data_IF_261114149665
#
_entry.id   IF_261114149665
#
_cell.length_a   1.000
_cell.length_b   1.000
_cell.length_c   1.000
_cell.angle_alpha   90.00
_cell.angle_beta   90.00
_cell.angle_gamma   90.00
#
_symmetry.space_group_name_H-M   'P 1'
#
loop_
_entity.id
_entity.type
_entity.pdbx_description
1 polymer ?
#
# COMPACT_ATOMS: atom_id res chain seq x y z
N UNK A 1 80.86 59.91 -28.30
CA UNK A 1 79.81 60.87 -28.62
C UNK A 1 78.47 61.30 -27.38
N UNK A 2 78.43 61.84 -26.23
CA UNK A 2 78.28 62.86 -25.83
C UNK A 2 76.89 63.67 -26.82
N UNK A 3 75.43 63.75 -26.79
CA UNK A 3 75.17 64.82 -25.23
C UNK A 3 73.57 64.61 -25.48
N UNK A 4 73.13 65.06 -24.73
CA UNK A 4 72.93 65.31 -23.30
C UNK A 4 71.36 65.89 -22.87
N UNK A 5 70.83 66.05 -21.36
CA UNK A 5 69.89 66.92 -20.97
C UNK A 5 68.75 65.61 -20.50
N UNK A 6 67.79 65.97 -19.18
CA UNK A 6 68.45 66.67 -18.17
C UNK A 6 67.46 67.89 -18.21
N UNK A 7 66.93 68.10 -16.88
CA UNK A 7 66.61 67.73 -15.81
C UNK A 7 65.43 69.13 -14.96
N UNK A 8 64.55 68.01 -14.23
CA UNK A 8 63.63 68.72 -12.68
C UNK A 8 62.58 68.24 -12.33
N UNK A 9 62.66 68.36 -11.07
CA UNK A 9 63.16 68.44 -9.72
C UNK A 9 61.92 68.41 -8.59
N UNK A 10 62.24 67.69 -7.49
CA UNK A 10 61.38 67.85 -6.42
C UNK A 10 60.28 69.16 -6.01
N UNK A 11 59.04 69.73 -5.24
CA UNK A 11 58.49 68.52 -3.67
C UNK A 11 56.68 68.70 -4.24
N UNK A 12 56.07 68.26 -2.86
CA UNK A 12 56.55 68.13 -1.70
C UNK A 12 55.26 66.46 -0.73
N UNK A 13 56.14 66.10 -0.18
CA UNK A 13 56.50 65.95 1.28
C UNK A 13 55.06 66.44 2.69
N UNK A 14 54.53 64.91 2.34
CA UNK A 14 54.85 65.22 4.22
C UNK A 14 52.84 64.65 5.25
N UNK A 15 52.83 63.56 5.86
CA UNK A 15 52.16 62.57 6.86
C UNK A 15 51.05 62.21 6.87
N UNK A 16 50.32 61.30 6.62
CA UNK A 16 50.72 60.52 7.46
C UNK A 16 50.55 59.16 7.77
N UNK A 17 51.54 58.67 8.73
CA UNK A 17 51.21 57.14 8.85
C UNK A 17 50.55 56.98 10.11
N UNK A 18 49.89 55.67 10.76
CA UNK A 18 49.51 55.37 11.51
C UNK A 18 49.23 53.42 11.42
N UNK A 19 49.29 52.46 11.58
CA UNK A 19 50.16 51.76 12.98
C UNK A 19 49.27 51.85 13.75
N UNK A 20 48.34 50.87 14.25
CA UNK A 20 48.43 49.33 14.15
C UNK A 20 46.87 48.97 13.42
N UNK A 21 46.74 47.84 13.73
CA UNK A 21 46.75 46.70 14.23
C UNK A 21 45.93 45.21 14.02
N UNK A 22 46.43 44.22 13.79
CA UNK A 22 46.08 42.88 13.27
C UNK A 22 44.45 42.45 13.22
N UNK A 23 44.06 41.93 12.59
CA UNK A 23 42.59 40.91 12.70
C UNK A 23 42.45 40.13 11.02
N UNK A 24 43.33 39.54 11.37
CA UNK A 24 43.05 38.28 10.37
C UNK A 24 41.92 37.26 11.62
N UNK A 25 40.79 38.03 11.08
CA UNK A 25 39.44 37.08 11.47
C UNK A 25 39.11 35.82 10.65
N UNK A 26 40.29 34.75 10.68
CA UNK A 26 40.35 33.62 10.12
C UNK A 26 38.92 32.96 10.36
N UNK A 27 37.67 33.25 9.91
CA UNK A 27 36.39 32.36 9.96
C UNK A 27 36.38 31.80 8.60
N UNK A 28 37.89 30.79 8.41
CA UNK A 28 37.08 29.24 7.92
C UNK A 28 36.95 28.73 8.69
N UNK A 29 35.38 29.09 9.05
CA UNK A 29 34.18 27.58 9.57
C UNK A 29 33.87 26.68 8.15
N UNK A 30 34.33 25.49 8.56
CA UNK A 30 34.43 24.44 7.68
C UNK A 30 32.65 24.82 6.44
N UNK A 31 32.71 25.00 5.55
CA UNK A 31 31.58 24.87 4.94
C UNK A 31 30.92 23.55 5.33
N UNK A 32 29.79 23.13 6.05
CA UNK A 32 29.30 22.26 6.26
C UNK A 32 28.24 22.10 5.28
N UNK A 33 28.41 22.07 4.09
CA UNK A 33 27.70 20.98 2.81
C UNK A 33 27.17 20.18 3.44
N UNK A 34 25.68 20.27 3.68
CA UNK A 34 25.17 18.68 4.18
C UNK A 34 25.27 17.65 3.02
N UNK A 35 26.44 16.78 3.29
CA UNK A 35 26.53 15.60 2.20
C UNK A 35 25.12 14.94 2.13
N UNK A 36 24.64 15.08 1.37
CA UNK A 36 23.32 14.29 0.45
C UNK A 36 24.10 13.06 0.50
N UNK A 37 23.79 12.07 1.56
CA UNK A 37 23.72 10.64 1.16
C UNK A 37 22.96 10.04 -0.10
N UNK A 38 23.91 9.28 -0.92
CA UNK A 38 23.55 9.01 -1.76
C UNK A 38 22.61 7.49 -1.64
N UNK A 39 21.47 6.95 -2.19
CA UNK A 39 21.32 6.24 -1.44
C UNK A 39 22.08 4.40 -2.30
N UNK A 40 22.89 4.84 -3.06
CA UNK A 40 23.63 3.82 -2.87
C UNK A 40 25.00 4.45 -3.77
N UNK A 41 25.72 3.46 -3.85
CA UNK A 41 26.85 3.73 -5.13
C UNK A 41 26.70 4.51 -6.17
N UNK A 42 25.61 4.17 -7.14
CA UNK A 42 25.14 4.93 -7.99
C UNK A 42 24.14 5.62 -8.06
N UNK A 43 23.77 6.41 -6.57
CA UNK A 43 23.05 7.11 -6.75
C UNK A 43 20.89 6.67 -6.77
N UNK A 44 21.10 5.87 -6.92
CA UNK A 44 20.10 5.20 -7.30
C UNK A 44 19.46 3.90 -6.06
N UNK A 45 18.40 3.95 -5.75
CA UNK A 45 17.78 3.16 -4.52
C UNK A 45 17.48 2.03 -5.28
N UNK A 46 18.04 0.70 -4.84
CA UNK A 46 17.62 -0.65 -5.32
C UNK A 46 16.10 -0.73 -5.15
N UNK A 47 15.16 -0.85 -5.93
CA UNK A 47 13.68 -2.16 -5.65
C UNK A 47 14.06 -3.36 -4.57
N UNK A 48 12.76 -3.42 -3.93
CA UNK A 48 12.54 -4.19 -2.37
C UNK A 48 12.36 -5.57 -3.42
N UNK A 49 12.67 -6.56 -3.06
CA UNK A 49 12.29 -8.23 -3.44
C UNK A 49 11.41 -8.54 -3.42
N UNK A 50 10.83 -8.01 -2.29
CA UNK A 50 9.28 -8.56 -2.06
C UNK A 50 8.29 -7.75 -3.09
N UNK A 51 8.53 -6.27 -2.99
CA UNK A 51 7.60 -5.72 -4.00
C UNK A 51 8.13 -6.18 -5.45
N UNK A 52 9.37 -6.20 -5.96
CA UNK A 52 9.71 -7.49 -7.01
C UNK A 52 8.77 -8.45 -7.70
N UNK A 53 8.95 -9.47 -6.39
CA UNK A 53 8.17 -10.67 -6.55
C UNK A 53 6.72 -10.50 -6.89
N UNK A 54 5.83 -9.39 -6.16
CA UNK A 54 4.32 -9.20 -5.97
C UNK A 54 3.97 -8.31 -6.99
N UNK A 55 4.70 -7.67 -7.89
CA UNK A 55 5.01 -6.37 -9.23
C UNK A 55 4.72 -7.92 -10.12
N UNK A 56 6.07 -8.58 -10.45
CA UNK A 56 5.44 -9.86 -11.21
C UNK A 56 4.51 -10.65 -11.36
N UNK A 57 4.32 -11.27 -9.72
CA UNK A 57 2.65 -11.63 -9.93
C UNK A 57 1.25 -11.10 -10.53
N UNK A 58 1.19 -9.29 -9.97
CA UNK A 58 0.35 -9.01 -10.72
C UNK A 58 0.36 -8.35 -11.83
N UNK A 59 1.53 -8.39 -12.58
CA UNK A 59 1.80 -7.76 -14.28
C UNK A 59 1.08 -9.22 -14.91
N UNK A 60 0.73 -10.21 -14.88
CA UNK A 60 0.49 -10.89 -15.72
C UNK A 60 -1.21 -10.55 -15.86
N UNK A 61 -2.09 -10.20 -15.20
CA UNK A 61 -3.19 -9.81 -14.84
C UNK A 61 -4.08 -8.43 -15.13
N UNK A 62 -2.77 -7.41 -14.63
CA UNK A 62 -3.44 -6.40 -14.65
C UNK A 62 -4.08 -5.76 -15.88
N UNK A 63 -4.36 -6.38 -17.15
CA UNK A 63 -4.39 -5.87 -18.28
C UNK A 63 -6.00 -6.87 -18.64
N UNK A 64 -6.52 -7.69 -17.25
CA UNK A 64 -7.32 -8.57 -17.42
C UNK A 64 -8.52 -7.19 -17.33
N UNK A 65 -9.92 -7.10 -17.96
CA UNK A 65 -11.00 -6.17 -17.13
C UNK A 65 -11.40 -6.77 -15.59
N UNK A 66 -11.77 -5.79 -15.01
CA UNK A 66 -12.60 -6.03 -13.33
C UNK A 66 -12.05 -6.90 -12.42
N UNK A 67 -10.12 -6.58 -12.64
CA UNK A 67 -8.73 -7.17 -11.84
C UNK A 67 -9.43 -6.11 -10.22
N UNK A 68 -9.52 -7.38 -9.25
CA UNK A 68 -9.64 -6.89 -8.11
C UNK A 68 -8.23 -7.56 -7.00
N UNK A 69 -7.18 -6.62 -6.47
CA UNK A 69 -6.21 -6.67 -5.99
C UNK A 69 -6.63 -6.54 -4.77
N UNK A 70 -6.40 -7.35 -3.55
CA UNK A 70 -6.29 -7.42 -2.29
C UNK A 70 -5.60 -8.06 -1.42
N UNK A 71 -5.17 -7.00 -0.52
CA UNK A 71 -4.23 -7.43 0.61
C UNK A 71 -5.08 -7.81 2.32
N UNK A 72 -5.05 -9.31 2.18
CA UNK A 72 -5.52 -9.36 3.61
C UNK A 72 -4.40 -9.18 4.47
N UNK A 73 -4.61 -8.91 6.16
CA UNK A 73 -3.84 -9.50 7.24
C UNK A 73 -4.72 -10.59 7.34
N UNK A 74 -4.15 -11.68 8.38
CA UNK A 74 -4.49 -13.14 8.74
C UNK A 74 -3.21 -13.96 9.27
N UNK A 75 -3.24 -15.23 9.75
CA UNK A 75 -2.27 -16.28 9.75
C UNK A 75 -1.73 -16.95 9.05
N UNK A 76 -1.02 -17.12 8.41
CA UNK A 76 -0.68 -18.45 7.96
C UNK A 76 -0.32 -19.57 8.86
N UNK A 77 -1.26 -20.52 9.07
CA UNK A 77 -1.07 -21.82 9.66
C UNK A 77 -0.86 -23.24 8.78
N UNK A 78 0.33 -23.56 9.45
CA UNK A 78 0.54 -24.99 9.21
C UNK A 78 -0.72 -25.94 9.38
N UNK A 79 -1.06 -27.21 8.41
CA UNK A 79 -1.77 -27.61 8.02
C UNK A 79 -1.59 -29.25 9.10
N UNK A 80 -0.87 -29.48 9.26
CA UNK A 80 -0.52 -30.92 9.98
C UNK A 80 -0.50 -30.16 11.42
N UNK A 81 0.16 -29.06 12.34
CA UNK A 81 0.37 -28.43 13.41
C UNK A 81 -1.21 -27.99 14.01
N UNK A 82 -1.80 -27.23 12.96
CA UNK A 82 -2.98 -26.53 13.05
C UNK A 82 -2.41 -25.40 13.98
N UNK A 83 -1.43 -24.65 13.79
CA UNK A 83 -0.33 -23.82 14.90
C UNK A 83 0.14 -22.68 13.60
N UNK A 84 0.18 -21.10 14.15
CA UNK A 84 0.65 -20.31 12.80
C UNK A 84 2.57 -21.19 12.61
N UNK A 85 2.61 -21.27 11.36
CA UNK A 85 3.84 -21.20 10.39
C UNK A 85 4.95 -20.98 11.09
N UNK A 86 6.22 -21.78 11.42
CA UNK A 86 6.98 -21.74 11.62
C UNK A 86 8.34 -21.67 10.65
N UNK A 87 9.13 -20.58 9.67
CA UNK A 87 10.00 -20.75 9.16
C UNK A 87 11.47 -20.51 10.18
N UNK A 88 12.44 -21.14 9.42
CA UNK A 88 13.79 -20.40 9.90
C UNK A 88 14.92 -19.18 8.85
N UNK A 89 13.47 -18.39 9.25
CA UNK A 89 13.41 -16.81 8.45
C UNK A 89 13.71 -15.89 9.48
N UNK A 90 14.35 -14.73 9.28
CA UNK A 90 14.03 -13.90 10.14
C UNK A 90 13.90 -12.43 9.47
N UNK A 91 13.23 -12.51 8.77
CA UNK A 91 12.22 -11.23 7.35
C UNK A 91 11.21 -11.24 7.23
N UNK A 92 10.33 -10.27 6.72
CA UNK A 92 9.23 -10.69 5.51
C UNK A 92 9.72 -11.66 4.21
N UNK A 93 8.91 -12.93 4.12
CA UNK A 93 9.15 -13.57 3.12
C UNK A 93 8.24 -13.92 1.98
N UNK A 94 8.12 -13.66 0.94
CA UNK A 94 6.81 -14.07 0.10
C UNK A 94 7.26 -15.61 -0.22
N UNK A 95 6.35 -16.63 0.08
CA UNK A 95 5.99 -17.65 -0.08
C UNK A 95 5.88 -18.26 -1.53
N UNK A 96 6.60 -19.47 -2.27
CA UNK A 96 6.28 -19.89 -3.21
C UNK A 96 5.30 -20.25 -3.55
N UNK A 97 4.46 -19.95 -4.70
CA UNK A 97 2.75 -20.58 -4.49
C UNK A 97 2.70 -22.24 -4.44
N UNK A 98 3.72 -22.79 -4.92
CA UNK A 98 3.10 -24.58 -4.24
C UNK A 98 3.63 -24.93 -3.16
N UNK A 99 3.92 -24.30 -2.13
CA UNK A 99 3.80 -24.44 -0.65
C UNK A 99 2.99 -25.15 -0.57
N UNK A 100 2.81 -26.38 -0.18
CA UNK A 100 1.95 -27.22 0.39
C UNK A 100 1.73 -27.53 1.46
N UNK A 101 0.77 -27.87 1.95
CA UNK A 101 0.09 -28.17 3.80
C UNK A 101 0.31 -26.94 4.59
N UNK A 102 0.03 -25.95 4.04
CA UNK A 102 -0.34 -24.43 4.74
C UNK A 102 -1.52 -24.12 4.24
N UNK A 103 -2.57 -23.15 5.00
CA UNK A 103 -3.91 -22.28 4.75
C UNK A 103 -3.35 -21.04 5.26
N UNK A 104 -4.27 -19.64 5.25
CA UNK A 104 -4.31 -18.83 5.01
C UNK A 104 -6.16 -18.58 6.26
N UNK A 105 -5.76 -18.01 7.01
CA UNK A 105 -6.77 -17.84 7.88
C UNK A 105 -7.07 -15.85 8.17
N UNK A 106 -8.01 -15.72 7.37
CA UNK A 106 -8.46 -14.13 7.58
C UNK A 106 -9.27 -14.07 8.43
N UNK A 107 -8.73 -13.83 9.92
CA UNK A 107 -9.38 -13.90 10.94
C UNK A 107 -8.83 -12.57 12.05
N UNK A 108 -9.12 -12.08 13.33
CA UNK A 108 -8.41 -11.29 13.92
C UNK A 108 -9.32 -11.10 15.26
N UNK A 109 -8.94 -11.31 16.34
CA UNK A 109 -9.15 -10.83 17.67
C UNK A 109 -10.55 -9.71 17.86
N UNK A 110 -11.21 -9.80 18.57
CA UNK A 110 -12.27 -8.59 18.61
C UNK A 110 -11.35 -7.48 18.97
N UNK A 111 -10.36 -7.37 19.87
CA UNK A 111 -9.59 -6.43 20.60
C UNK A 111 -8.60 -6.02 19.57
N UNK A 112 -7.81 -7.00 18.33
CA UNK A 112 -7.67 -6.03 16.96
C UNK A 112 -8.26 -5.58 16.27
N UNK A 113 -9.25 -5.90 16.04
CA UNK A 113 -10.71 -5.27 15.25
C UNK A 113 -11.12 -3.74 15.67
N UNK A 114 -10.98 -3.67 17.03
CA UNK A 114 -11.25 -2.76 17.91
C UNK A 114 -10.30 -1.27 17.70
N UNK A 115 -8.67 -2.15 17.64
CA UNK A 115 -7.51 -1.06 17.66
C UNK A 115 -7.03 -0.82 16.55
N UNK A 116 -7.48 -1.57 15.16
CA UNK A 116 -7.81 -0.93 13.77
C UNK A 116 -8.84 0.22 13.66
N UNK A 117 -9.83 -0.22 14.52
CA UNK A 117 -11.44 0.61 13.98
C UNK A 117 -10.56 1.79 14.39
N UNK A 118 -10.36 2.25 15.65
CA UNK A 118 -9.81 3.34 16.01
C UNK A 118 -8.31 4.30 15.86
N UNK A 119 -7.46 3.42 15.23
CA UNK A 119 -6.36 3.94 14.54
C UNK A 119 -6.70 4.37 12.95
N UNK A 120 -7.55 4.24 12.62
CA UNK A 120 -8.39 4.12 10.71
C UNK A 120 -9.65 5.43 11.11
N UNK A 121 -9.58 5.79 12.05
CA UNK A 121 -10.81 6.64 12.50
C UNK A 121 -9.95 7.93 12.69
N UNK A 122 -8.96 7.69 13.48
CA UNK A 122 -7.51 8.45 14.03
C UNK A 122 -7.09 9.35 12.58
N UNK A 123 -6.95 8.12 11.85
CA UNK A 123 -6.21 8.79 10.89
C UNK A 123 -7.07 9.83 9.38
N UNK A 124 -8.51 9.01 9.67
CA UNK A 124 -9.40 10.10 8.90
C UNK A 124 -9.58 11.49 9.62
N UNK A 125 -9.57 11.31 10.70
CA UNK A 125 -9.46 12.92 11.41
C UNK A 125 -8.22 13.53 11.28
N UNK A 126 -7.19 12.98 11.60
CA UNK A 126 -5.61 13.28 10.99
C UNK A 126 -5.15 14.15 9.39
N UNK A 127 -5.77 13.31 8.52
CA UNK A 127 -5.81 13.56 7.01
C UNK A 127 -6.61 14.89 6.45
N UNK A 128 -7.49 15.05 7.40
CA UNK A 128 -8.30 15.96 6.81
C UNK A 128 -8.75 17.19 8.05
N UNK A 129 -7.42 17.35 8.18
CA UNK A 129 -7.21 18.91 9.14
C UNK A 129 -6.60 19.36 8.05
N UNK A 130 -7.00 21.06 8.37
CA UNK A 130 -6.52 21.93 6.82
C UNK A 130 -5.18 22.18 6.53
N UNK A 131 -4.31 22.24 7.64
CA UNK A 131 -2.99 21.92 7.72
C UNK A 131 -2.28 20.43 7.07
N UNK A 132 -2.85 19.10 7.04
CA UNK A 132 -2.39 18.51 6.65
C UNK A 132 -1.43 17.68 5.91
N UNK A 133 -0.62 17.44 6.13
CA UNK A 133 0.52 16.35 5.65
C UNK A 133 0.26 15.60 4.53
N UNK A 134 -0.80 15.01 5.42
CA UNK A 134 -1.06 13.46 4.77
C UNK A 134 -2.11 13.29 4.15
N UNK A 135 -2.94 11.88 4.00
CA UNK A 135 -3.60 12.37 2.72
C UNK A 135 -5.02 12.63 3.23
N UNK A 136 -5.72 12.80 2.15
CA UNK A 136 -7.27 12.94 2.11
C UNK A 136 -7.91 11.35 2.71
N UNK A 137 -8.62 11.34 3.16
CA UNK A 137 -9.27 10.02 3.77
C UNK A 137 -10.80 10.14 3.27
N UNK A 138 -11.66 9.37 2.40
CA UNK A 138 -13.15 8.96 2.65
C UNK A 138 -13.69 8.15 3.71
N UNK A 139 -15.02 8.36 4.16
CA UNK A 139 -15.25 7.35 5.37
C UNK A 139 -16.70 6.66 5.17
N UNK A 140 -16.95 5.75 5.10
CA UNK A 140 -18.24 4.41 4.84
C UNK A 140 -18.61 3.50 5.28
N UNK A 141 -19.71 4.03 6.03
CA UNK A 141 -20.19 2.81 7.26
C UNK A 141 -21.08 2.18 5.96
N UNK A 142 -21.02 0.85 6.06
CA UNK A 142 -22.02 -0.57 4.88
C UNK A 142 -22.92 -1.19 6.30
N UNK A 143 -23.57 -1.71 5.82
CA UNK A 143 -24.14 -2.96 6.26
C UNK A 143 -24.77 -3.71 5.16
N UNK A 144 -24.30 -4.72 4.63
CA UNK A 144 -24.51 -5.43 3.62
C UNK A 144 -24.90 -6.97 3.89
N UNK A 145 -26.34 -7.48 3.01
CA UNK A 145 -26.02 -8.60 3.22
C UNK A 145 -25.58 -9.09 1.72
N UNK A 146 -24.80 -10.60 1.61
CA UNK A 146 -24.40 -11.36 0.49
C UNK A 146 -25.44 -12.34 0.77
N UNK A 147 -25.75 -12.09 -0.62
CA UNK A 147 -26.87 -13.48 -1.26
C UNK A 147 -26.21 -14.28 -1.71
N UNK A 148 -25.83 -15.57 -1.69
CA UNK A 148 -25.02 -16.32 -3.16
C UNK A 148 -26.15 -17.37 -3.81
N UNK A 149 -25.88 -18.19 -4.94
CA UNK A 149 -26.77 -18.30 -5.95
C UNK A 149 -25.80 -19.67 -6.35
N UNK A 150 -26.30 -20.70 -6.95
CA UNK A 150 -25.59 -21.77 -7.61
C UNK A 150 -26.77 -21.69 -8.82
N UNK A 151 -26.28 -21.48 -10.02
CA UNK A 151 -26.95 -21.45 -11.03
C UNK A 151 -26.09 -21.90 -12.35
N UNK A 152 -27.04 -23.09 -12.65
CA UNK A 152 -26.58 -24.07 -13.90
C UNK A 152 -25.51 -23.47 -14.99
N UNK A 153 -24.58 -23.79 -15.42
CA UNK A 153 -23.86 -23.45 -16.18
C UNK A 153 -22.40 -22.58 -16.30
N UNK A 154 -22.34 -22.01 -14.65
CA UNK A 154 -21.87 -21.33 -13.84
C UNK A 154 -21.22 -22.31 -12.43
N UNK A 155 -19.65 -22.36 -12.46
CA UNK A 155 -18.57 -23.39 -11.51
C UNK A 155 -18.84 -22.47 -10.42
N UNK A 156 -18.18 -21.65 -10.74
CA UNK A 156 -18.74 -20.15 -9.16
C UNK A 156 -19.75 -20.00 -8.95
N UNK A 157 -20.60 -19.69 -7.31
CA UNK A 157 -21.66 -18.70 -6.92
C UNK A 157 -21.52 -17.82 -7.52
N UNK A 158 -22.89 -17.28 -7.68
CA UNK A 158 -23.35 -15.82 -8.01
C UNK A 158 -23.38 -15.20 -6.71
N UNK A 159 -22.89 -13.85 -6.61
CA UNK A 159 -23.22 -13.29 -5.08
C UNK A 159 -23.66 -11.80 -5.24
N UNK A 160 -24.97 -11.12 -4.94
CA UNK A 160 -25.68 -10.32 -5.11
C UNK A 160 -25.43 -9.47 -3.84
N UNK A 161 -24.81 -8.71 -3.68
CA UNK A 161 -24.74 -7.55 -2.55
C UNK A 161 -25.51 -6.66 -2.43
N UNK A 162 -26.09 -5.99 -1.24
CA UNK A 162 -26.95 -5.30 -1.15
C UNK A 162 -26.94 -4.40 0.36
N UNK A 163 -26.93 -3.39 0.62
CA UNK A 163 -27.15 -2.24 1.48
C UNK A 163 -28.51 -2.55 2.26
N UNK A 164 -28.51 -3.15 2.99
CA UNK A 164 -29.18 -3.13 3.89
C UNK A 164 -30.34 -2.09 4.51
N UNK A 165 -29.87 -1.00 4.81
CA UNK A 165 -30.39 0.37 5.53
C UNK A 165 -31.12 0.86 4.30
N UNK A 166 -30.64 0.96 3.06
CA UNK A 166 -30.86 1.66 1.41
C UNK A 166 -31.43 0.59 0.83
N UNK A 167 -31.61 -0.91 1.02
CA UNK A 167 -32.43 -1.66 0.19
C UNK A 167 -31.91 -1.62 -1.22
N UNK A 168 -30.57 -1.19 -2.00
CA UNK A 168 -30.41 -0.69 -2.82
C UNK A 168 -29.35 -1.86 -2.85
N UNK A 169 -29.37 -2.67 -4.50
CA UNK A 169 -28.19 -3.45 -4.97
C UNK A 169 -26.84 -2.59 -5.09
N UNK A 170 -25.74 -3.14 -4.16
CA UNK A 170 -24.55 -2.70 -4.55
C UNK A 170 -23.78 -3.03 -5.48
N UNK A 171 -24.09 -4.57 -5.78
CA UNK A 171 -23.06 -5.65 -7.09
C UNK A 171 -23.95 -6.83 -6.95
N UNK A 172 -24.06 -7.37 -8.43
CA UNK A 172 -24.12 -8.65 -8.65
C UNK A 172 -22.94 -9.18 -9.70
N UNK A 173 -22.33 -9.88 -8.54
CA UNK A 173 -20.98 -10.06 -9.69
C UNK A 173 -20.89 -12.22 -9.61
N UNK A 174 -19.94 -12.50 -10.40
CA UNK A 174 -19.50 -13.91 -10.49
C UNK A 174 -17.90 -13.31 -10.17
N UNK A 175 -17.37 -13.76 -8.83
CA UNK A 175 -16.05 -13.95 -8.33
C UNK A 175 -14.95 -15.28 -8.61
N UNK A 176 -14.42 -14.96 -9.51
CA UNK A 176 -12.58 -16.03 -9.83
C UNK A 176 -11.91 -15.41 -9.38
N UNK A 177 -11.35 -16.62 -7.92
CA UNK A 177 -9.40 -15.90 -7.86
C UNK A 177 -8.91 -16.75 -9.02
N UNK A 178 -7.88 -16.12 -9.68
CA UNK A 178 -7.26 -16.21 -10.47
C UNK A 178 -5.21 -16.84 -9.58
N UNK A 179 -5.38 -15.72 -8.42
CA UNK A 179 -3.94 -17.06 -7.27
C UNK A 179 -4.27 -16.10 -6.60
N UNK A 180 -3.15 -16.07 -5.56
CA UNK A 180 -2.83 -15.28 -4.54
C UNK A 180 -0.87 -15.59 -4.62
N UNK A 181 -0.90 -14.84 -3.44
CA UNK A 181 0.62 -14.81 -2.79
C UNK A 181 0.86 -14.98 -1.67
N UNK A 182 0.85 -15.70 -0.32
CA UNK A 182 1.74 -15.62 1.18
C UNK A 182 3.17 -15.02 1.66
N UNK A 183 2.48 -14.09 2.03
CA UNK A 183 3.69 -13.48 3.01
C UNK A 183 3.86 -13.65 4.57
N UNK A 184 4.67 -14.52 4.76
CA UNK A 184 5.50 -14.47 6.26
C UNK A 184 5.96 -14.01 6.79
N UNK A 185 5.37 -13.39 8.09
CA UNK A 185 5.85 -12.07 8.73
C UNK A 185 6.23 -12.47 10.31
N UNK A 186 7.66 -13.32 10.44
CA UNK A 186 8.27 -13.48 11.82
C UNK A 186 8.31 -12.76 12.72
N UNK A 187 8.80 -11.37 12.39
CA UNK A 187 8.26 -10.29 13.42
C UNK A 187 6.92 -9.45 13.61
N UNK A 188 5.92 -10.25 13.31
CA UNK A 188 4.70 -9.54 13.34
C UNK A 188 3.35 -10.60 13.74
N UNK A 189 2.61 -10.27 14.56
CA UNK A 189 1.91 -10.91 14.93
C UNK A 189 0.82 -11.95 13.80
N UNK A 190 0.66 -10.76 12.83
CA UNK A 190 -0.08 -11.21 11.36
C UNK A 190 0.79 -11.23 10.66
N UNK A 191 0.13 -12.36 9.52
CA UNK A 191 0.74 -12.36 8.08
C UNK A 191 -0.35 -11.70 7.33
N UNK A 192 0.23 -11.60 5.60
CA UNK A 192 -0.28 -11.08 4.70
C UNK A 192 -0.76 -12.26 3.65
N UNK A 193 -1.93 -12.09 2.95
CA UNK A 193 -1.79 -13.03 1.81
C UNK A 193 -1.86 -11.69 0.31
N UNK A 194 -1.61 -11.45 -0.40
CA UNK A 194 -2.04 -11.01 -1.94
C UNK A 194 -3.04 -11.73 -2.49
N UNK A 195 -4.54 -11.38 -2.59
CA UNK A 195 -5.05 -12.10 -3.74
C UNK A 195 -5.15 -11.59 -5.19
N UNK A 196 -5.00 -12.19 -5.97
CA UNK A 196 -5.99 -11.44 -7.27
C UNK A 196 -7.11 -12.23 -8.07
N UNK A 197 -8.70 -11.46 -8.23
CA UNK A 197 -9.72 -12.08 -8.42
C UNK A 197 -10.44 -11.10 -9.38
N UNK A 198 -11.05 -12.10 -10.44
CA UNK A 198 -11.58 -11.30 -11.51
C UNK A 198 -13.21 -11.14 -10.68
N UNK A 199 -13.50 -9.54 -10.56
CA UNK A 199 -14.58 -9.48 -10.41
C UNK A 199 -16.10 -9.63 -11.63
N UNK A 200 -16.32 -10.30 -12.57
CA UNK A 200 -17.51 -10.15 -13.67
C UNK A 200 -18.60 -9.77 -12.84
N UNK A 201 -18.85 -8.71 -13.70
CA UNK A 201 -20.79 -8.43 -13.44
C UNK A 201 -21.78 -9.08 -14.55
N UNK A 202 -22.62 -9.35 -13.63
CA UNK A 202 -23.77 -10.44 -13.96
C UNK A 202 -25.51 -9.83 -14.14
N UNK A 203 -26.07 -10.83 -14.93
CA UNK A 203 -27.47 -10.34 -15.02
C UNK A 203 -27.94 -10.82 -14.11
N UNK A 204 -29.19 -10.28 -13.03
CA UNK A 204 -29.90 -10.81 -12.27
C UNK A 204 -31.03 -10.93 -12.66
N UNK A 205 -31.52 -11.50 -13.80
CA UNK A 205 -32.61 -12.75 -14.67
C UNK A 205 -31.80 -13.68 -14.59
N UNK A 206 -30.56 -14.12 -14.09
CA UNK A 206 -30.56 -15.37 -13.56
C UNK A 206 -30.58 -16.10 -12.49
N UNK A 207 -30.94 -14.82 -11.75
CA UNK A 207 -31.51 -15.39 -10.29
C UNK A 207 -33.08 -15.48 -9.95
N UNK A 208 -33.64 -14.72 -11.00
CA UNK A 208 -35.39 -14.08 -10.52
C UNK A 208 -36.50 -15.40 -10.03
N UNK A 209 -36.15 -16.51 -10.03
CA UNK A 209 -36.75 -17.83 -9.57
C UNK A 209 -36.42 -18.56 -9.01
N UNK A 210 -35.08 -18.16 -8.00
CA UNK A 210 -33.98 -18.68 -7.52
C UNK A 210 -33.91 -18.07 -6.10
N UNK A 211 -34.38 -19.51 -5.14
CA UNK A 211 -33.62 -18.76 -3.81
C UNK A 211 -32.04 -18.81 -3.48
N UNK A 212 -31.24 -18.22 -2.69
CA UNK A 212 -29.96 -18.28 -2.50
C UNK A 212 -29.71 -19.59 -1.85
N UNK A 213 -28.70 -19.84 -2.29
CA UNK A 213 -28.05 -21.19 -1.20
C UNK A 213 -27.08 -21.34 0.01
N UNK A 214 -26.70 -19.64 0.31
CA UNK A 214 -26.41 -19.33 1.01
C UNK A 214 -26.15 -17.77 1.30
N UNK A 215 -26.34 -16.92 2.56
CA UNK A 215 -26.73 -15.93 3.01
C UNK A 215 -25.98 -15.32 4.42
N UNK A 216 -25.07 -14.21 4.14
CA UNK A 216 -24.09 -13.52 5.28
C UNK A 216 -24.31 -12.39 5.46
N UNK A 217 -24.16 -11.54 6.75
CA UNK A 217 -24.21 -10.14 6.60
C UNK A 217 -22.90 -10.05 7.18
N UNK A 218 -22.70 -8.47 6.51
CA UNK A 218 -21.46 -7.68 6.73
C UNK A 218 -21.63 -6.70 7.12
N UNK A 219 -20.71 -6.14 8.71
CA UNK A 219 -21.06 -4.85 8.57
C UNK A 219 -18.87 -4.21 8.24
N UNK A 220 -19.34 -3.36 7.64
CA UNK A 220 -17.84 -2.84 7.15
C UNK A 220 -18.02 -1.62 7.00
N UNK A 221 -16.36 -1.09 7.61
CA UNK A 221 -16.12 0.05 7.60
C UNK A 221 -15.24 0.27 6.28
N UNK A 222 -15.36 0.84 5.65
CA UNK A 222 -14.36 1.49 4.65
C UNK A 222 -13.92 2.97 4.52
N UNK A 223 -12.43 3.17 4.59
CA UNK A 223 -11.63 3.86 4.72
C UNK A 223 -10.62 4.05 3.06
N UNK A 224 -11.37 4.99 1.87
CA UNK A 224 -10.24 5.11 0.77
C UNK A 224 -9.58 6.61 1.05
N UNK A 225 -8.27 6.66 0.70
CA UNK A 225 -7.29 7.28 0.58
C UNK A 225 -6.11 6.99 -1.05
N UNK A 226 -5.90 7.65 -1.32
CA UNK A 226 -5.07 7.71 -2.97
C UNK A 226 -5.76 6.65 -3.73
N UNK A 227 -4.50 5.44 -3.84
CA UNK A 227 -4.64 4.38 -4.64
C UNK A 227 -5.68 3.48 -3.70
N UNK A 228 -5.59 3.01 -2.57
CA UNK A 228 -6.10 2.54 -1.64
C UNK A 228 -6.88 2.43 -1.23
N UNK A 229 -7.89 1.60 -1.00
CA UNK A 229 -9.06 1.25 0.25
C UNK A 229 -8.96 0.24 1.00
N UNK A 230 -9.34 0.70 2.30
CA UNK A 230 -8.76 -0.27 3.30
C UNK A 230 -10.50 -0.28 4.02
N UNK A 231 -10.89 -1.50 4.65
CA UNK A 231 -12.03 -2.71 4.83
C UNK A 231 -12.26 -3.08 5.96
N UNK A 232 -12.28 -2.77 6.60
CA UNK A 232 -12.13 -3.36 8.22
C UNK A 232 -14.00 -3.69 8.43
N UNK A 233 -14.15 -5.24 8.25
CA UNK A 233 -15.53 -6.11 8.22
C UNK A 233 -15.64 -7.09 9.29
N UNK A 234 -16.80 -6.95 9.87
CA UNK A 234 -17.21 -7.88 10.98
C UNK A 234 -18.30 -8.95 9.85
N UNK A 235 -17.79 -10.11 9.63
CA UNK A 235 -18.80 -11.37 9.08
C UNK A 235 -19.26 -12.42 9.90
N UNK A 236 -20.71 -12.24 9.71
CA UNK A 236 -22.24 -12.87 10.63
C UNK A 236 -22.19 -14.30 9.11
N UNK A 237 -22.49 -15.15 10.10
CA UNK A 237 -22.38 -16.06 9.10
C UNK A 237 -23.48 -16.96 10.00
N UNK A 238 -24.77 -17.10 9.52
CA UNK A 238 -26.30 -17.58 10.16
C UNK A 238 -26.04 -19.28 10.13
N UNK A 239 -25.08 -20.37 9.38
CA UNK A 239 -25.23 -21.10 9.43
C UNK A 239 -23.99 -22.34 9.65
N UNK A 240 -22.64 -21.18 10.91
CA UNK A 240 -21.98 -21.77 11.40
C UNK A 240 -21.80 -21.15 12.98
N UNK A 241 -22.40 -21.88 14.05
CA UNK A 241 -22.02 -21.77 15.33
C UNK A 241 -21.80 -20.09 15.78
N UNK A 242 -22.68 -19.04 15.16
CA UNK A 242 -22.42 -17.80 15.81
C UNK A 242 -21.07 -17.11 15.65
N UNK A 243 -19.67 -17.60 14.94
CA UNK A 243 -18.79 -17.13 14.45
C UNK A 243 -18.40 -16.03 13.52
N UNK A 244 -18.65 -14.83 14.37
CA UNK A 244 -18.09 -13.40 14.31
C UNK A 244 -16.67 -13.24 13.77
N UNK A 245 -16.42 -13.56 12.49
CA UNK A 245 -15.01 -13.57 11.55
C UNK A 245 -14.55 -11.56 11.68
N UNK A 246 -13.73 -11.27 12.01
CA UNK A 246 -12.68 -10.25 11.50
C UNK A 246 -11.82 -10.18 10.96
N UNK A 247 -12.14 -9.15 9.71
CA UNK A 247 -11.52 -9.20 8.19
C UNK A 247 -10.83 -7.65 8.36
N UNK A 248 -9.39 -7.58 7.94
CA UNK A 248 -8.90 -6.38 7.33
C UNK A 248 -8.47 -6.91 6.41
N UNK A 249 -9.06 -5.77 5.26
CA UNK A 249 -8.52 -5.82 3.61
C UNK A 249 -7.99 -4.35 2.87
N UNK A 250 -7.06 -4.79 2.31
CA UNK A 250 -6.41 -3.49 1.73
C UNK A 250 -6.71 -3.77 0.48
N UNK A 251 -7.80 -2.90 -0.50
CA UNK A 251 -7.97 -3.11 -2.09
C UNK A 251 -7.12 -2.53 -2.47
N UNK A 252 -6.29 -2.48 -3.78
CA UNK A 252 -5.58 -1.62 -4.96
C UNK A 252 -6.35 -1.17 -5.54
N UNK A 253 -6.28 0.08 -6.30
CA UNK A 253 -6.86 0.67 -7.48
C UNK A 253 -6.33 0.21 -8.35
N UNK A 254 -6.56 -0.97 -9.29
CA UNK A 254 -6.01 -1.85 -10.29
C UNK A 254 -6.34 -1.02 -11.70
N UNK A 255 -6.86 0.13 -11.58
CA UNK A 255 -7.26 0.64 -13.09
C UNK A 255 -5.86 2.10 -13.23
N UNK A 256 -5.82 2.65 -11.69
CA UNK A 256 -4.62 3.46 -11.73
C UNK A 256 -3.17 2.37 -11.63
N UNK A 257 -3.13 1.58 -11.23
CA UNK A 257 -2.15 0.87 -11.44
C UNK A 257 -1.83 0.48 -12.83
N UNK A 258 -2.33 -0.33 -13.31
CA UNK A 258 -2.58 -0.73 -14.33
C UNK A 258 -1.94 0.51 -15.48
N UNK A 259 -2.30 1.67 -15.16
CA UNK A 259 -2.13 3.06 -16.06
C UNK A 259 -0.64 3.72 -15.38
N UNK A 260 -0.42 3.33 -14.58
CA UNK A 260 1.02 3.31 -14.37
C UNK A 260 1.81 2.27 -14.98
N UNK A 261 1.59 1.29 -15.02
CA UNK A 261 2.77 0.57 -15.53
C UNK A 261 2.56 0.44 -17.17
N UNK A 262 1.39 1.12 -18.22
CA UNK A 262 1.83 1.26 -19.28
C UNK A 262 2.49 2.60 -19.24
N UNK A 263 3.04 3.83 -18.45
CA UNK A 263 4.16 4.53 -18.08
C UNK A 263 5.04 3.76 -18.23
N UNK A 264 5.53 2.70 -17.38
CA UNK A 264 6.54 1.72 -17.00
C UNK A 264 7.12 1.28 -18.94
N UNK A 265 5.99 0.74 -19.21
CA UNK A 265 6.40 0.18 -20.30
C UNK A 265 6.53 1.08 -21.67
N UNK A 266 6.40 2.56 -21.50
CA UNK A 266 7.13 3.31 -22.82
C UNK A 266 8.10 4.40 -22.04
N UNK A 267 9.11 4.02 -22.82
CA UNK A 267 10.62 4.86 -22.72
C UNK A 267 10.07 6.09 -22.75
N UNK A 268 9.61 7.13 -23.11
CA UNK A 268 9.05 8.67 -22.72
C UNK A 268 8.69 8.92 -21.48
N UNK A 269 7.69 7.84 -21.19
CA UNK A 269 7.09 8.33 -19.77
C UNK A 269 7.53 7.45 -18.83
N UNK A 270 7.84 6.47 -18.61
CA UNK A 270 8.76 5.33 -17.64
C UNK A 270 9.20 6.62 -16.58
N UNK A 271 9.91 7.81 -16.78
CA UNK A 271 10.83 8.88 -15.44
C UNK A 271 9.66 9.06 -15.06
N UNK A 272 7.74 8.90 -15.29
CA UNK A 272 6.98 9.78 -14.91
C UNK A 272 6.14 8.54 -14.02
N UNK A 273 6.16 7.43 -14.06
CA UNK A 273 5.52 6.30 -13.70
C UNK A 273 5.73 6.67 -11.94
N UNK A 274 4.50 6.11 -11.41
CA UNK A 274 4.11 6.05 -9.85
C UNK A 274 3.94 4.55 -9.72
N UNK A 275 4.12 3.52 -10.56
CA UNK A 275 3.33 2.32 -10.34
C UNK A 275 4.75 1.54 -8.94
N UNK A 276 5.69 1.61 -8.88
CA UNK A 276 6.04 1.47 -7.90
C UNK A 276 5.93 2.08 -6.68
N UNK A 277 5.90 3.13 -6.87
CA UNK A 277 5.43 4.20 -5.58
C UNK A 277 4.17 3.73 -4.99
N UNK A 278 3.30 3.52 -5.59
CA UNK A 278 2.11 2.69 -5.51
C UNK A 278 2.08 1.55 -4.76
N UNK A 279 2.79 0.57 -5.41
CA UNK A 279 3.07 -0.89 -4.98
C UNK A 279 3.41 -0.97 -3.29
N UNK A 280 4.58 0.22 -3.50
CA UNK A 280 5.09 0.62 -1.57
C UNK A 280 4.83 1.16 -1.03
N UNK A 281 3.20 2.06 -1.20
CA UNK A 281 2.48 2.46 -0.75
C UNK A 281 1.44 1.69 -0.06
N UNK A 282 1.14 0.46 -1.04
CA UNK A 282 0.30 -0.59 -0.60
C UNK A 282 1.16 -1.22 -0.08
N UNK A 283 2.19 -2.01 0.27
CA UNK A 283 3.28 -2.82 1.00
C UNK A 283 3.24 -2.23 2.55
N UNK A 284 3.61 -0.68 2.48
CA UNK A 284 4.13 -0.30 4.04
C UNK A 284 2.69 -0.17 4.50
N UNK A 285 1.81 0.11 3.75
CA UNK A 285 0.47 0.52 4.81
C UNK A 285 -0.16 -1.69 4.79
N UNK A 286 0.15 -2.39 4.85
CA UNK A 286 -0.13 -3.64 5.00
C UNK A 286 0.90 -3.96 6.41
N UNK A 287 2.41 -3.84 6.35
CA UNK A 287 3.76 -3.67 6.49
C UNK A 287 3.07 -3.06 8.17
N UNK A 288 2.85 -1.54 8.20
CA UNK A 288 2.02 -0.86 8.90
C UNK A 288 0.94 -1.61 10.10
N UNK A 289 0.01 -2.20 9.41
CA UNK A 289 -1.03 -2.59 9.83
C UNK A 289 -0.74 -4.03 10.34
N UNK A 290 0.00 -4.91 9.99
CA UNK A 290 0.17 -6.02 10.42
C UNK A 290 1.30 -5.83 11.91
N UNK A 291 1.76 -4.81 12.40
CA UNK A 291 2.40 -4.86 13.39
C UNK A 291 1.73 -4.00 14.34
N UNK A 292 0.01 -3.31 14.04
CA UNK A 292 -0.39 -2.80 15.07
C UNK A 292 -1.89 -3.32 15.40
N UNK A 293 -1.85 -4.15 15.17
CA UNK A 293 -2.80 -5.37 15.65
C UNK A 293 -2.99 -5.62 16.93
#
# INVERSE_FOLDING_TARGET
>A
MKRANENTVESDRNKKRNTEEQKQNGNNAPVIIPHRILPSIFGILPLDDSINAISKFIEAHLSIPNVEIEGKLGVIMDNNTRERLYLPVQSETVLTRDFKGIRFVSDMTIKQHENYNKLLNELVVEGNKPNAKSAFFSYRHIHQLDSFFQVQGHKENLRLSFDEKSQKVLTFIKKVNVGHLNIYLPNSPLDLRISVNIEEEMDQNLIKDKQPSYERKKDRLSYKSHALQIDLTQVHQPSIDKKLIHELEIELDSKLLYQEQMKLKNKQTYSQSQYYNILGLFMNSLRILSRRG
#
